data_IF_337334595605
#
_entry.id   IF_337334595605
#
_cell.length_a   1.000
_cell.length_b   1.000
_cell.length_c   1.000
_cell.angle_alpha   90.00
_cell.angle_beta   90.00
_cell.angle_gamma   90.00
#
_symmetry.space_group_name_H-M   'P 1'
#
loop_
_entity.id
_entity.type
_entity.pdbx_description
1 polymer ?
#
# COMPACT_ATOMS: atom_id res chain seq x y z
N UNK A 1 -10.72 8.50 2.11
CA UNK A 1 -9.44 7.70 3.39
C UNK A 1 -9.16 8.22 4.74
N UNK A 2 -8.67 9.22 4.40
CA UNK A 2 -8.74 10.10 5.70
C UNK A 2 -9.20 10.03 6.98
N UNK A 3 -10.58 10.13 6.93
CA UNK A 3 -11.19 9.78 7.94
C UNK A 3 -11.68 8.20 8.61
N UNK A 4 -11.54 7.36 7.61
CA UNK A 4 -11.15 6.03 7.87
C UNK A 4 -9.80 5.37 8.18
N UNK A 5 -8.56 6.30 8.08
CA UNK A 5 -7.48 5.52 8.33
C UNK A 5 -7.61 4.57 9.61
N UNK A 6 -6.79 3.76 9.63
CA UNK A 6 -6.97 2.58 10.53
C UNK A 6 -8.36 1.28 10.41
N UNK A 7 -9.13 1.91 9.51
CA UNK A 7 -10.15 0.70 9.42
C UNK A 7 -10.27 0.75 7.60
N UNK A 8 -9.20 0.85 6.83
CA UNK A 8 -9.07 0.93 5.18
C UNK A 8 -8.89 -0.79 4.79
N UNK A 9 -9.72 -1.23 3.60
CA UNK A 9 -9.94 -2.23 3.71
C UNK A 9 -9.81 -2.42 1.89
N UNK A 10 -8.61 -3.13 1.33
CA UNK A 10 -8.32 -2.84 -0.13
C UNK A 10 -8.64 -4.39 -0.52
N UNK A 11 -9.38 -4.44 -1.36
CA UNK A 11 -9.76 -5.25 -2.19
C UNK A 11 -9.13 -5.98 -3.34
N UNK A 12 -7.92 -7.14 -3.50
CA UNK A 12 -6.98 -7.27 -4.77
C UNK A 12 -5.43 -6.62 -4.57
N UNK A 13 -4.77 -7.34 -4.81
CA UNK A 13 -2.81 -6.48 -4.65
C UNK A 13 -2.93 -5.68 -5.68
N UNK A 14 -3.61 -5.07 -6.95
CA UNK A 14 -3.76 -3.77 -6.89
C UNK A 14 -4.10 -2.57 -6.46
N UNK A 15 -5.64 -2.92 -5.65
CA UNK A 15 -6.27 -2.15 -4.67
C UNK A 15 -4.88 -1.85 -3.77
N UNK A 16 -4.16 -2.58 -3.15
CA UNK A 16 -3.44 -1.92 -1.65
C UNK A 16 -2.28 -1.15 -2.16
N UNK A 17 -1.48 -2.19 -3.60
CA UNK A 17 -0.82 -1.06 -4.19
C UNK A 17 -0.62 0.14 -4.44
N UNK A 18 -1.77 0.67 -5.29
CA UNK A 18 -2.53 1.73 -5.19
C UNK A 18 -2.50 2.80 -3.99
N UNK A 19 -3.39 2.05 -3.21
CA UNK A 19 -3.40 2.95 -1.96
C UNK A 19 -2.19 3.26 -0.90
N UNK A 20 -1.15 2.51 -0.87
CA UNK A 20 -0.32 2.65 -0.29
C UNK A 20 0.88 3.23 -0.97
N UNK A 21 0.57 3.81 -2.71
CA UNK A 21 1.44 4.52 -3.09
C UNK A 21 0.79 5.83 -3.04
N UNK A 22 -0.26 6.07 -2.43
CA UNK A 22 -0.99 7.75 -2.10
C UNK A 22 0.14 8.20 -0.86
N UNK A 23 0.52 7.63 -0.04
CA UNK A 23 1.64 8.05 0.71
C UNK A 23 2.81 8.66 0.58
N UNK A 24 3.50 7.57 -0.54
CA UNK A 24 4.69 8.29 -1.35
C UNK A 24 4.43 9.68 -2.62
N UNK A 25 3.14 9.63 -2.67
CA UNK A 25 2.80 10.70 -3.81
C UNK A 25 2.70 11.88 -2.93
N UNK A 26 2.12 11.87 -1.73
CA UNK A 26 1.10 12.83 -0.76
C UNK A 26 2.96 13.61 -0.18
N UNK A 27 3.59 12.49 0.08
CA UNK A 27 5.31 12.88 0.80
C UNK A 27 6.05 13.48 -0.73
N UNK A 28 5.61 13.57 -2.05
CA UNK A 28 6.33 14.04 -2.98
C UNK A 28 5.90 15.96 -2.92
N UNK A 29 4.56 15.86 -2.73
CA UNK A 29 3.64 16.57 -3.34
C UNK A 29 3.72 18.18 -1.87
N UNK A 30 3.84 17.31 -0.58
CA UNK A 30 4.05 18.05 0.21
C UNK A 30 5.54 18.45 0.73
N UNK A 31 6.53 18.39 -0.43
CA UNK A 31 8.00 18.48 -0.20
C UNK A 31 8.01 19.53 -1.54
N UNK A 32 7.54 19.20 -2.38
CA UNK A 32 7.44 20.48 -3.59
C UNK A 32 6.09 22.09 -2.77
N UNK A 33 5.45 21.46 -1.93
CA UNK A 33 4.69 22.80 -1.71
C UNK A 33 5.98 23.52 -0.22
N UNK A 34 6.62 22.73 -0.39
CA UNK A 34 7.57 23.66 0.97
C UNK A 34 9.04 23.19 0.81
N UNK A 35 9.04 23.25 0.07
CA UNK A 35 10.58 23.24 -0.80
C UNK A 35 10.28 23.63 -2.29
N UNK A 36 11.14 25.32 -2.68
CA UNK A 36 11.26 26.08 -3.47
C UNK A 36 12.30 25.00 -4.44
N UNK A 37 13.17 24.16 -4.17
CA UNK A 37 14.14 23.66 -4.89
C UNK A 37 14.37 22.32 -5.79
N UNK A 38 12.94 21.91 -5.14
CA UNK A 38 12.38 20.42 -5.77
C UNK A 38 10.94 20.28 -6.59
N UNK A 39 10.85 20.39 -8.00
CA UNK A 39 9.40 20.43 -7.91
C UNK A 39 9.57 19.18 -8.68
N UNK A 40 8.62 18.18 -9.11
CA UNK A 40 8.24 16.66 -9.68
C UNK A 40 7.21 17.39 -10.93
N UNK A 41 8.27 17.01 -11.86
CA UNK A 41 7.28 17.07 -13.21
C UNK A 41 6.50 16.31 -13.31
N UNK A 42 6.75 14.60 -12.85
CA UNK A 42 5.50 13.60 -12.73
C UNK A 42 5.53 12.92 -11.49
N UNK A 43 4.38 12.95 -11.08
CA UNK A 43 4.40 11.84 -9.88
C UNK A 43 4.10 10.66 -9.81
N UNK A 44 5.22 10.07 -9.68
CA UNK A 44 5.79 8.42 -9.68
C UNK A 44 6.30 7.94 -8.18
N UNK A 45 6.25 7.01 -8.18
CA UNK A 45 6.74 5.89 -7.23
C UNK A 45 7.33 5.07 -7.82
N UNK A 46 8.34 4.98 -7.64
CA UNK A 46 9.34 3.83 -8.32
C UNK A 46 9.30 2.47 -7.68
N UNK A 47 9.79 1.48 -8.48
CA UNK A 47 9.70 0.09 -7.63
C UNK A 47 10.19 -0.23 -6.09
N UNK A 48 11.40 0.53 -5.86
CA UNK A 48 11.84 0.22 -4.32
C UNK A 48 12.17 1.58 -3.16
N UNK A 49 11.70 2.32 -3.72
CA UNK A 49 11.38 3.83 -3.41
C UNK A 49 11.02 3.56 -2.01
N UNK A 50 9.84 2.99 -1.11
CA UNK A 50 9.67 3.05 0.21
C UNK A 50 11.37 2.37 0.95
N UNK A 51 11.81 1.27 0.45
CA UNK A 51 12.89 0.74 1.19
C UNK A 51 14.60 1.85 0.70
N UNK A 52 14.86 3.18 0.11
CA UNK A 52 15.80 3.50 0.14
C UNK A 52 15.63 5.12 0.72
N UNK A 53 14.39 5.59 1.29
CA UNK A 53 14.30 7.03 2.11
C UNK A 53 13.24 6.55 3.19
N UNK A 54 14.28 7.24 4.58
CA UNK A 54 13.25 7.54 5.54
C UNK A 54 12.32 8.45 5.30
N UNK A 55 10.67 8.17 5.67
CA UNK A 55 9.91 8.93 5.65
C UNK A 55 9.45 9.68 6.84
N UNK A 56 9.29 10.69 6.84
CA UNK A 56 8.84 11.19 8.69
C UNK A 56 7.28 11.47 8.47
N UNK A 57 6.77 12.20 7.32
CA UNK A 57 4.91 12.62 7.32
C UNK A 57 4.87 11.53 7.95
N UNK A 58 3.80 11.47 8.54
CA UNK A 58 2.41 10.78 9.35
C UNK A 58 1.68 10.54 7.72
N UNK A 59 0.52 9.27 7.78
CA UNK A 59 -0.25 8.97 6.71
C UNK A 59 -1.11 10.31 6.50
N UNK A 60 -1.77 10.85 7.55
CA UNK A 60 -2.77 11.99 7.44
C UNK A 60 -2.11 13.14 6.78
N UNK A 61 -1.22 13.67 7.05
CA UNK A 61 0.11 14.60 6.80
C UNK A 61 0.16 14.43 5.06
N UNK A 62 0.88 13.35 4.36
CA UNK A 62 0.69 13.05 3.17
C UNK A 62 -0.71 12.71 2.62
N UNK A 63 -1.80 12.48 2.84
CA UNK A 63 -2.96 12.18 2.19
C UNK A 63 -3.83 13.82 1.97
N UNK A 64 -3.46 14.79 3.55
CA UNK A 64 -3.58 15.96 3.20
C UNK A 64 -3.26 16.64 2.40
N UNK A 65 -1.78 16.47 1.99
CA UNK A 65 -1.23 17.00 0.93
C UNK A 65 -1.54 16.76 -0.43
N UNK A 66 -2.13 15.61 -0.58
CA UNK A 66 -2.70 15.00 -1.73
C UNK A 66 -4.52 16.16 -1.85
N UNK A 67 -4.62 16.40 -0.80
CA UNK A 67 -6.20 17.33 -0.93
C UNK A 67 -5.67 18.68 -1.46
N UNK A 68 -4.76 19.33 -0.59
CA UNK A 68 -4.52 20.49 -0.63
C UNK A 68 -3.89 21.15 -1.97
N UNK A 69 -2.97 19.86 -2.56
CA UNK A 69 -2.94 19.94 -3.78
C UNK A 69 -3.91 20.30 -4.77
N UNK A 70 -4.80 19.05 -4.89
CA UNK A 70 -6.02 19.48 -5.87
C UNK A 70 -6.95 20.43 -5.76
N UNK A 71 -7.25 20.89 -4.71
CA UNK A 71 -8.11 22.49 -3.83
C UNK A 71 -7.03 23.35 -4.87
N UNK A 72 -5.76 23.54 -4.64
CA UNK A 72 -4.80 24.70 -5.24
C UNK A 72 -4.73 25.09 -6.36
N UNK A 73 -5.24 24.00 -7.43
CA UNK A 73 -4.68 23.60 -8.68
C UNK A 73 -6.16 23.51 -9.37
N UNK A 74 -7.36 23.58 -8.62
CA UNK A 74 -8.57 23.11 -8.85
C UNK A 74 -8.83 21.98 -10.09
N UNK A 75 -8.01 20.87 -9.54
CA UNK A 75 -8.10 19.50 -10.20
C UNK A 75 -9.15 18.87 -9.07
N UNK A 76 -9.77 18.11 -9.89
CA UNK A 76 -10.91 17.17 -9.69
C UNK A 76 -10.27 15.46 -9.66
N UNK A 77 -9.42 15.04 -10.30
CA UNK A 77 -8.48 13.79 -10.34
C UNK A 77 -6.80 14.10 -10.64
N UNK A 78 -6.69 13.35 -8.95
CA UNK A 78 -4.76 13.12 -9.17
C UNK A 78 -4.32 12.20 -10.51
N UNK A 79 -3.22 12.76 -11.47
CA UNK A 79 -2.64 11.37 -12.45
C UNK A 79 -0.98 11.41 -11.77
N UNK A 80 -1.22 10.18 -11.82
CA UNK A 80 -0.08 9.31 -10.67
C UNK A 80 0.40 8.19 -11.45
N UNK A 81 1.62 7.65 -11.71
CA UNK A 81 2.28 6.44 -11.82
C UNK A 81 2.69 5.18 -10.64
N UNK A 82 2.62 4.05 -10.59
CA UNK A 82 3.05 3.27 -9.26
C UNK A 82 3.89 1.86 -10.14
N UNK A 83 4.79 1.91 -9.35
CA UNK A 83 5.38 0.50 -9.90
C UNK A 83 6.19 -0.16 -8.60
N UNK A 84 5.62 0.39 -7.56
CA UNK A 84 5.63 -0.04 -6.08
C UNK A 84 5.91 -1.25 -5.88
N UNK A 85 6.73 -2.19 -5.11
CA UNK A 85 7.08 -3.56 -5.01
C UNK A 85 7.20 -3.44 -3.39
N UNK A 86 6.10 -4.85 -2.98
CA UNK A 86 5.33 -4.76 -1.43
C UNK A 86 5.84 -5.79 -1.27
N UNK A 87 6.86 -6.33 -0.31
CA UNK A 87 8.13 -7.35 -0.40
C UNK A 87 8.14 -7.38 1.31
N UNK A 88 8.31 -8.20 2.59
CA UNK A 88 8.91 -8.40 3.98
C UNK A 88 9.91 -7.18 4.18
N UNK A 89 9.08 -6.52 5.22
CA UNK A 89 10.02 -5.34 5.53
C UNK A 89 9.32 -4.17 4.99
N UNK A 90 7.95 -4.59 4.62
CA UNK A 90 7.60 -3.16 3.87
C UNK A 90 6.50 -2.39 5.67
N UNK A 91 6.45 -1.38 5.27
CA UNK A 91 5.79 -0.71 6.31
C UNK A 91 4.53 -0.37 5.51
N UNK A 92 3.11 -0.46 5.93
CA UNK A 92 2.10 -0.44 5.40
C UNK A 92 1.36 0.65 6.31
N UNK A 93 1.16 1.82 5.78
CA UNK A 93 0.66 3.21 6.29
C UNK A 93 -0.77 3.27 5.94
N UNK A 94 -1.57 2.62 4.96
CA UNK A 94 -2.66 3.21 4.52
C UNK A 94 -3.77 2.10 4.87
N UNK A 95 -3.30 0.50 4.55
CA UNK A 95 -4.55 -0.53 4.52
C UNK A 95 -4.10 -1.39 5.91
N UNK A 96 -5.23 -1.44 6.12
CA UNK A 96 -5.25 -2.31 7.69
C UNK A 96 -5.79 -3.60 7.27
N UNK A 97 -6.68 -4.16 5.90
CA UNK A 97 -7.25 -4.94 5.92
C UNK A 97 -6.99 -5.48 4.58
N UNK A 98 -6.78 -6.32 3.95
CA UNK A 98 -7.06 -6.90 2.66
C UNK A 98 -7.44 -8.22 2.30
N UNK A 99 -8.82 -8.36 1.17
CA UNK A 99 -8.92 -9.18 1.03
C UNK A 99 -8.43 -9.62 -0.01
N UNK A 100 -8.22 -10.84 -1.04
CA UNK A 100 -7.03 -11.58 -1.98
C UNK A 100 -6.95 -12.70 -2.08
N UNK A 101 -6.94 -13.24 -3.80
CA UNK A 101 -7.26 -15.14 -3.55
C UNK A 101 -6.01 -15.44 -3.29
N UNK A 102 -5.68 -16.48 -3.17
CA UNK A 102 -4.59 -17.30 -3.00
C UNK A 102 -3.51 -17.42 -4.29
N UNK A 103 -2.56 -17.05 -4.01
CA UNK A 103 -1.38 -16.83 -5.15
C UNK A 103 -0.44 -17.91 -4.74
N UNK A 104 0.18 -17.81 -6.30
CA UNK A 104 1.05 -19.12 -6.59
C UNK A 104 2.48 -18.88 -5.84
N UNK A 105 3.09 -20.34 -5.30
CA UNK A 105 4.36 -19.96 -4.61
C UNK A 105 5.05 -18.84 -5.55
N UNK A 106 6.43 -18.28 -5.53
CA UNK A 106 7.62 -17.81 -6.05
C UNK A 106 6.76 -16.63 -7.07
N UNK A 107 5.68 -16.09 -6.69
CA UNK A 107 5.14 -14.68 -7.31
C UNK A 107 5.26 -13.74 -6.34
N UNK A 108 5.41 -12.13 -6.86
CA UNK A 108 5.44 -11.10 -6.17
C UNK A 108 4.45 -11.15 -5.73
N UNK A 109 2.84 -11.75 -5.83
CA UNK A 109 1.63 -11.11 -5.34
C UNK A 109 2.34 -12.19 -3.73
N UNK A 110 2.80 -13.05 -3.77
CA UNK A 110 2.79 -14.10 -2.55
C UNK A 110 4.25 -13.10 -1.59
N UNK A 111 4.87 -12.46 -2.06
CA UNK A 111 6.02 -11.43 -1.26
C UNK A 111 5.05 -10.23 -0.51
N UNK A 112 4.07 -9.59 -1.74
CA UNK A 112 3.03 -8.80 -0.73
C UNK A 112 2.10 -9.61 0.14
N UNK A 113 1.72 -10.86 -0.03
CA UNK A 113 0.94 -11.46 1.07
C UNK A 113 1.91 -10.98 2.17
N UNK A 114 3.02 -12.44 2.36
CA UNK A 114 3.66 -12.57 3.23
C UNK A 114 4.56 -11.14 3.69
N UNK A 115 4.68 -9.95 2.99
CA UNK A 115 4.95 -8.99 3.85
C UNK A 115 3.87 -8.12 4.89
N UNK A 116 2.54 -8.40 4.20
CA UNK A 116 1.03 -8.27 5.08
C UNK A 116 0.75 -8.97 6.54
N UNK A 117 0.75 -10.36 6.25
CA UNK A 117 1.09 -10.91 7.47
C UNK A 117 2.63 -11.29 8.19
N UNK A 118 3.26 -10.45 7.96
CA UNK A 118 4.09 -10.59 8.59
C UNK A 118 4.91 -11.71 8.85
N UNK A 119 5.14 -12.22 7.51
CA UNK A 119 5.84 -13.66 7.38
C UNK A 119 5.40 -14.67 7.35
N UNK A 120 3.86 -14.69 8.32
CA UNK A 120 2.88 -15.78 8.78
C UNK A 120 2.35 -16.71 7.54
N UNK A 121 2.92 -16.33 6.33
CA UNK A 121 2.02 -17.05 5.13
C UNK A 121 1.76 -18.24 4.88
N UNK A 122 2.88 -18.61 5.38
CA UNK A 122 3.20 -20.60 5.26
C UNK A 122 1.91 -21.04 6.25
N UNK A 123 1.88 -20.96 7.24
CA UNK A 123 0.30 -21.49 8.10
C UNK A 123 -0.92 -21.32 7.34
N UNK A 124 -1.26 -19.67 7.06
CA UNK A 124 -2.68 -19.59 6.04
C UNK A 124 -2.38 -20.13 4.70
N UNK A 125 -1.33 -20.48 4.31
CA UNK A 125 -1.07 -21.20 3.00
C UNK A 125 -1.41 -22.80 3.58
N UNK A 126 -0.87 -23.85 4.36
CA UNK A 126 -0.86 -24.92 4.51
C UNK A 126 -2.73 -25.23 5.46
N UNK A 127 -3.18 -24.69 5.76
CA UNK A 127 -4.20 -24.23 6.44
C UNK A 127 -5.46 -24.63 5.01
N UNK A 128 -5.25 -23.54 4.23
CA UNK A 128 -6.14 -23.43 2.84
C UNK A 128 -5.63 -24.28 1.82
N UNK A 129 -4.55 -25.68 1.69
CA UNK A 129 -4.10 -26.16 1.03
C UNK A 129 -4.84 -27.67 1.49
N UNK A 130 -4.88 -28.09 2.97
CA UNK A 130 -5.34 -29.02 3.77
C UNK A 130 -7.02 -29.22 3.92
N UNK A 131 -7.56 -27.93 3.46
CA UNK A 131 -9.16 -27.88 3.23
C UNK A 131 -9.32 -27.33 1.79
N UNK A 132 -8.84 -27.97 1.04
CA UNK A 132 -9.12 -27.87 -0.07
C UNK A 132 -9.80 -26.56 -0.97
N UNK A 133 -9.01 -25.69 -0.49
CA UNK A 133 -9.23 -24.10 -1.15
C UNK A 133 -8.60 -24.39 -2.22
N UNK A 134 -9.70 -23.47 -3.42
CA UNK A 134 -9.12 -23.33 -4.85
C UNK A 134 -8.05 -21.91 -4.91
N UNK A 135 -7.22 -21.83 -5.96
CA UNK A 135 -6.05 -20.93 -5.96
C UNK A 135 -6.55 -20.41 -7.15
N UNK A 136 -5.93 -19.06 -7.05
CA UNK A 136 -5.70 -18.43 -8.51
C UNK A 136 -7.28 -17.44 -8.40
N UNK A 137 -7.27 -16.64 -9.51
CA UNK A 137 -8.64 -15.59 -9.74
C UNK A 137 -9.68 -16.01 -9.65
N UNK A 138 -10.21 -17.28 -10.01
CA UNK A 138 -11.47 -18.16 -9.75
C UNK A 138 -11.25 -18.99 -8.47
N UNK A 139 -10.47 -19.02 -8.16
CA UNK A 139 -10.19 -19.66 -6.42
C UNK A 139 -11.33 -18.96 -5.27
N UNK A 140 -11.11 -19.75 -4.17
CA UNK A 140 -11.24 -19.00 -2.96
C UNK A 140 -10.97 -17.85 -2.41
N UNK A 141 -10.77 -16.96 -1.63
CA UNK A 141 -10.19 -15.46 -1.08
C UNK A 141 -10.42 -15.36 0.76
N UNK A 142 -9.07 -14.86 1.10
CA UNK A 142 -8.73 -14.50 2.55
C UNK A 142 -9.05 -13.35 3.04
N UNK A 143 -8.75 -13.15 4.20
CA UNK A 143 -9.50 -12.05 4.05
C UNK A 143 -8.09 -11.57 5.69
N UNK A 144 -7.06 -11.05 5.06
CA UNK A 144 -6.06 -10.80 6.57
C UNK A 144 -6.07 -9.35 6.73
N UNK A 145 -5.46 -9.51 8.08
CA UNK A 145 -5.43 -8.55 9.02
C UNK A 145 -4.61 -8.41 9.52
N UNK A 146 -3.63 -7.13 9.65
CA UNK A 146 -2.39 -6.92 9.83
C UNK A 146 -2.20 -6.80 11.36
N UNK A 147 -1.13 -7.60 12.24
CA UNK A 147 -1.63 -7.49 13.49
C UNK A 147 -1.34 -5.83 14.16
N UNK A 148 -1.93 -5.60 15.09
CA UNK A 148 -1.31 -4.46 15.95
C UNK A 148 -0.05 -3.56 16.13
N UNK A 149 1.20 -4.96 16.22
CA UNK A 149 2.26 -5.17 16.37
C UNK A 149 2.88 -3.78 15.46
N UNK A 150 2.60 -3.58 14.21
CA UNK A 150 2.89 -3.08 13.15
C UNK A 150 2.43 -1.80 12.99
N UNK A 151 1.52 -1.11 13.84
CA UNK A 151 1.19 -0.29 13.90
C UNK A 151 2.09 1.29 14.53
N UNK A 152 2.93 1.99 13.67
CA UNK A 152 3.67 3.17 14.34
C UNK A 152 2.54 4.19 14.16
N UNK A 153 2.33 4.77 15.12
CA UNK A 153 2.07 6.08 15.78
C UNK A 153 2.63 7.20 14.91
#
# INVERSE_FOLDING_TARGET
IIQNLGHIVAVGTTSIRTLESLYFIGTQLYTTLHNTTQHYTTLSVAQFEPYTKEYRLTTCEALQAIVNYLDATQQEVLHAETQIMIKPGYHFRVVDQLITNFHQPKSTLLLLVSAFVDGDWHTIYDYALSHNFRFLSYGDSSILTRSKSTRSN
#
